data_IF_884666467449
#
_entry.id   IF_884666467449
#
_cell.length_a   1.000
_cell.length_b   1.000
_cell.length_c   1.000
_cell.angle_alpha   90.00
_cell.angle_beta   90.00
_cell.angle_gamma   90.00
#
_symmetry.space_group_name_H-M   'P 1'
#
loop_
_entity.id
_entity.type
_entity.pdbx_description
1 polymer ?
#
# COMPACT_ATOMS: atom_id res chain seq x y z
N UNK A 1 26.52 18.04 0.27
CA UNK A 1 26.28 17.51 1.52
C UNK A 1 24.26 16.87 1.18
N UNK A 2 23.26 18.29 1.26
CA UNK A 2 21.64 17.60 0.92
C UNK A 2 22.12 16.58 0.42
N UNK A 3 21.99 16.75 -1.37
CA UNK A 3 22.00 16.08 -1.97
C UNK A 3 22.61 14.56 -1.78
N UNK A 4 23.38 14.39 -0.86
CA UNK A 4 24.18 13.14 -0.23
C UNK A 4 23.19 12.45 0.16
N UNK A 5 22.96 13.24 1.61
CA UNK A 5 22.15 12.46 2.27
C UNK A 5 20.72 12.16 2.31
N UNK A 6 20.43 12.80 1.09
CA UNK A 6 18.73 12.10 0.54
C UNK A 6 19.25 10.96 -0.82
N UNK A 7 20.21 10.88 -1.05
CA UNK A 7 20.73 9.95 -1.95
C UNK A 7 21.22 8.69 -0.60
N UNK A 8 21.59 8.87 0.25
CA UNK A 8 21.81 7.54 1.10
C UNK A 8 20.64 7.42 1.53
N UNK A 9 19.43 8.38 2.14
CA UNK A 9 18.32 7.80 2.14
C UNK A 9 17.75 6.92 1.58
N UNK A 10 17.83 7.41 0.16
CA UNK A 10 16.92 6.39 -0.83
C UNK A 10 17.76 5.21 -1.00
N UNK A 11 18.51 5.16 -0.30
CA UNK A 11 19.59 3.72 -0.77
C UNK A 11 19.51 3.11 0.55
N UNK A 12 19.31 3.50 1.45
CA UNK A 12 18.46 2.49 2.53
C UNK A 12 17.54 2.29 2.23
N UNK A 13 16.32 3.38 1.95
CA UNK A 13 15.37 2.50 1.71
C UNK A 13 14.86 1.59 1.08
N UNK A 14 15.73 1.91 -0.38
CA UNK A 14 15.79 0.67 -1.32
C UNK A 14 16.44 -0.58 -0.97
N UNK A 15 17.09 -0.75 0.23
CA UNK A 15 17.56 -2.00 0.62
C UNK A 15 17.16 -2.76 2.07
N UNK A 16 15.99 -1.63 2.03
CA UNK A 16 14.97 -2.30 3.09
C UNK A 16 13.96 -3.45 2.62
N UNK A 17 13.61 -2.88 0.81
CA UNK A 17 12.55 -3.60 0.45
C UNK A 17 13.60 -4.80 -0.28
N UNK A 18 12.80 -6.43 0.03
CA UNK A 18 13.19 -7.39 -0.01
C UNK A 18 12.43 -7.99 -0.91
N UNK A 19 11.10 -7.83 -1.47
CA UNK A 19 10.52 -8.30 -2.48
C UNK A 19 8.94 -7.31 -3.23
N UNK A 20 8.32 -7.47 -4.11
CA UNK A 20 7.04 -6.93 -4.27
C UNK A 20 6.14 -7.01 -3.11
N UNK A 21 5.26 -6.25 -3.36
CA UNK A 21 3.53 -5.94 -2.42
C UNK A 21 3.76 -7.48 -2.45
N UNK A 22 3.44 -7.84 -0.51
CA UNK A 22 2.43 -9.32 -0.18
C UNK A 22 1.43 -9.65 -0.60
N UNK A 23 1.34 -10.40 -1.38
CA UNK A 23 -0.15 -10.94 -1.74
C UNK A 23 -1.07 -10.44 -0.75
N UNK A 24 -0.85 -11.45 0.79
CA UNK A 24 -2.07 -11.15 1.79
C UNK A 24 -2.84 -9.11 1.56
N UNK A 25 -1.45 -8.97 1.97
CA UNK A 25 -2.05 -6.97 1.50
C UNK A 25 -2.51 -6.54 0.36
N UNK A 26 -2.41 -6.99 -0.38
CA UNK A 26 -2.95 -6.98 -2.10
C UNK A 26 -4.44 -7.59 -1.71
N UNK A 27 -4.66 -8.49 -1.80
CA UNK A 27 -6.01 -9.09 -1.48
C UNK A 27 -6.77 -9.00 -0.60
N UNK A 28 -6.18 -8.28 0.88
CA UNK A 28 -7.31 -7.09 2.07
C UNK A 28 -7.45 -6.00 1.31
N UNK A 29 -6.99 -5.20 0.53
CA UNK A 29 -6.78 -3.71 -0.29
C UNK A 29 -7.76 -3.83 -0.96
N UNK A 30 -8.14 -5.48 -2.45
CA UNK A 30 -8.19 -5.21 -3.69
C UNK A 30 -10.16 -5.61 -2.59
N UNK A 31 -9.97 -6.56 -1.82
CA UNK A 31 -11.36 -7.21 -1.50
C UNK A 31 -12.01 -6.74 -0.33
N UNK A 32 -11.19 -5.79 0.68
CA UNK A 32 -12.04 -5.48 1.73
C UNK A 32 -11.62 -3.90 2.44
N UNK A 33 -10.53 -3.16 1.75
CA UNK A 33 -10.21 -2.13 2.25
C UNK A 33 -11.26 -1.18 1.41
N UNK A 34 -10.30 -1.46 0.05
CA UNK A 34 -10.91 -0.29 -1.45
C UNK A 34 -12.12 -0.22 -1.12
N UNK A 35 -12.98 -1.81 -1.25
CA UNK A 35 -14.57 -1.27 -1.23
C UNK A 35 -15.06 -0.63 -0.89
N UNK A 36 -14.50 -1.00 0.66
CA UNK A 36 -15.38 -0.01 1.65
C UNK A 36 -15.21 1.64 1.84
N UNK A 37 -14.00 1.68 1.32
CA UNK A 37 -13.42 3.18 1.34
C UNK A 37 -14.09 3.85 -0.05
N UNK A 38 -14.20 3.19 -1.12
CA UNK A 38 -14.86 3.60 -2.38
C UNK A 38 -16.32 3.62 -2.17
N UNK A 39 -17.29 2.80 -1.71
CA UNK A 39 -18.83 2.44 -1.11
C UNK A 39 -19.27 4.13 -0.54
N UNK A 40 -18.40 4.13 0.92
CA UNK A 40 -18.12 5.14 1.01
C UNK A 40 -18.17 6.69 0.61
N UNK A 41 -17.28 6.91 -0.10
CA UNK A 41 -17.13 7.82 -1.21
C UNK A 41 -18.54 7.82 -2.11
N UNK A 42 -18.53 6.91 -2.84
CA UNK A 42 -20.03 6.88 -3.41
C UNK A 42 -21.40 7.43 -3.47
N UNK A 43 -21.43 7.10 -2.17
CA UNK A 43 -22.66 7.49 -1.27
C UNK A 43 -22.65 9.00 -0.77
N UNK A 44 -21.56 8.85 -0.35
CA UNK A 44 -21.50 10.80 0.44
C UNK A 44 -20.45 11.59 -0.24
N UNK A 45 -19.42 11.31 -1.23
CA UNK A 45 -18.64 12.21 -1.72
C UNK A 45 -19.37 13.31 -2.58
N UNK A 46 -20.34 13.28 -3.37
CA UNK A 46 -21.23 14.67 -3.97
C UNK A 46 -21.72 15.83 -3.06
N UNK A 47 -21.98 15.19 -1.41
CA UNK A 47 -22.04 16.47 -0.91
C UNK A 47 -21.15 17.08 -0.37
N UNK A 48 -19.83 16.74 -0.28
CA UNK A 48 -18.51 17.31 -0.46
C UNK A 48 -17.94 18.08 -1.67
N UNK A 49 -17.89 17.32 -2.64
CA UNK A 49 -17.15 17.85 -4.00
C UNK A 49 -18.24 19.00 -4.76
N UNK A 50 -19.88 18.82 -4.24
CA UNK A 50 -20.70 19.49 -4.97
C UNK A 50 -20.51 19.78 -6.51
N UNK A 51 -19.83 18.77 -7.32
CA UNK A 51 -19.87 18.98 -8.26
C UNK A 51 -20.18 17.58 -8.98
N UNK A 52 -21.45 17.24 -9.40
CA UNK A 52 -21.77 15.54 -10.16
C UNK A 52 -20.70 15.18 -11.09
N UNK A 53 -20.34 16.25 -12.17
CA UNK A 53 -19.44 15.72 -13.27
C UNK A 53 -18.07 15.40 -12.94
N UNK A 54 -17.31 15.95 -11.55
CA UNK A 54 -16.42 15.76 -10.64
C UNK A 54 -16.05 13.89 -10.26
N UNK A 55 -17.74 14.19 -9.48
CA UNK A 55 -18.48 13.40 -8.08
C UNK A 55 -18.55 11.52 -9.40
N UNK A 56 -19.07 11.83 -10.24
CA UNK A 56 -18.97 10.56 -11.45
C UNK A 56 -17.61 10.19 -12.28
N UNK A 57 -17.29 11.18 -12.38
CA UNK A 57 -15.48 10.77 -13.12
C UNK A 57 -14.71 10.28 -12.32
N UNK A 58 -14.83 10.74 -10.42
CA UNK A 58 -14.20 9.93 -9.78
C UNK A 58 -14.39 8.86 -9.06
N UNK A 59 -16.01 8.40 -9.36
CA UNK A 59 -16.82 6.67 -9.47
C UNK A 59 -15.78 5.97 -10.12
N UNK A 60 -16.05 6.91 -12.08
CA UNK A 60 -15.78 5.82 -13.24
C UNK A 60 -14.02 5.67 -13.10
N UNK A 61 -13.16 6.50 -12.13
CA UNK A 61 -11.79 6.18 -12.08
C UNK A 61 -11.53 4.84 -10.66
N UNK A 62 -12.45 5.17 -10.02
CA UNK A 62 -12.48 4.29 -8.75
C UNK A 62 -12.98 2.33 -9.72
N UNK A 63 -14.08 2.80 -10.13
CA UNK A 63 -14.13 1.12 -10.70
C UNK A 63 -12.70 0.90 -11.82
N UNK A 64 -12.52 1.31 -12.46
CA UNK A 64 -11.50 1.43 -13.39
C UNK A 64 -10.46 1.25 -12.44
N UNK A 65 -9.95 1.71 -11.90
CA UNK A 65 -9.15 1.26 -10.82
C UNK A 65 -9.16 -0.30 -10.29
N UNK A 66 -9.89 -0.47 -9.86
CA UNK A 66 -11.04 -1.78 -9.03
C UNK A 66 -10.18 -2.60 -10.06
N UNK A 67 -11.08 -2.73 -11.09
CA UNK A 67 -10.99 -3.37 -12.24
C UNK A 67 -9.46 -3.80 -12.54
N UNK A 68 -8.99 -3.20 -12.53
CA UNK A 68 -7.13 -2.85 -13.42
C UNK A 68 -6.78 -3.82 -11.86
N UNK A 69 -6.68 -3.61 -11.12
CA UNK A 69 -6.33 -4.49 -9.75
C UNK A 69 -6.76 -5.87 -10.14
N UNK A 70 -7.54 -6.33 -10.24
CA UNK A 70 -8.40 -7.51 -10.30
C UNK A 70 -7.22 -8.36 -11.59
N UNK A 71 -7.26 -7.84 -12.59
CA UNK A 71 -6.52 -8.35 -13.84
C UNK A 71 -4.64 -8.40 -13.34
N UNK A 72 -4.45 -7.40 -12.85
CA UNK A 72 -2.99 -6.81 -12.51
C UNK A 72 -2.58 -8.36 -10.73
N UNK A 73 -3.70 -8.97 -10.64
CA UNK A 73 -3.36 -10.33 -9.48
C UNK A 73 -3.04 -11.19 -10.68
N UNK A 74 -2.70 -11.23 -12.01
CA UNK A 74 -2.22 -12.23 -12.59
C UNK A 74 -0.85 -12.06 -12.72
N UNK A 75 -0.15 -10.83 -12.32
CA UNK A 75 1.31 -10.34 -12.17
C UNK A 75 1.97 -10.93 -11.18
N UNK A 76 1.47 -12.09 -10.35
CA UNK A 76 1.95 -12.05 -9.21
C UNK A 76 3.45 -12.38 -9.41
N UNK A 77 3.78 -13.56 -10.71
CA UNK A 77 5.33 -13.97 -10.45
C UNK A 77 5.89 -13.10 -10.47
N UNK A 78 5.83 -11.80 -11.40
CA UNK A 78 6.61 -10.57 -11.23
C UNK A 78 6.21 -9.63 -10.44
N UNK A 79 5.15 -9.08 -10.26
CA UNK A 79 5.02 -8.33 -9.28
C UNK A 79 5.05 -6.99 -9.49
N UNK A 80 5.02 -6.79 -10.27
CA UNK A 80 5.23 -5.12 -11.10
C UNK A 80 3.90 -4.46 -11.27
N UNK A 81 2.78 -5.16 -11.78
CA UNK A 81 1.84 -4.76 -12.06
C UNK A 81 0.58 -4.56 -10.91
N UNK A 82 0.61 -5.55 -9.98
CA UNK A 82 0.37 -6.01 -8.57
C UNK A 82 1.10 -4.81 -8.03
N UNK A 83 2.10 -4.41 -7.70
CA UNK A 83 2.84 -3.05 -6.91
C UNK A 83 2.26 -2.40 -7.42
N UNK A 84 2.05 -1.57 -8.88
CA UNK A 84 1.84 -0.70 -9.22
C UNK A 84 -0.04 -0.22 -8.90
N UNK A 85 -0.74 -1.27 -9.25
CA UNK A 85 -2.39 -1.66 -8.60
C UNK A 85 -2.08 -1.51 -7.32
N UNK A 86 -1.47 -1.60 -6.12
CA UNK A 86 -1.52 -1.25 -5.14
C UNK A 86 -0.84 0.38 -4.80
N UNK A 87 -0.57 0.71 -5.68
CA UNK A 87 0.00 2.28 -5.37
C UNK A 87 -1.34 3.26 -5.60
N UNK A 88 -2.02 2.91 -7.25
CA UNK A 88 -3.05 3.16 -7.17
C UNK A 88 -4.44 3.11 -6.64
N UNK A 89 -4.61 1.96 -5.70
CA UNK A 89 -5.90 1.86 -5.00
C UNK A 89 -5.07 2.85 -3.33
N UNK A 90 -3.92 2.29 -3.20
CA UNK A 90 -3.62 3.12 -2.27
C UNK A 90 -3.97 5.10 -2.21
N UNK A 91 -3.36 5.15 -3.84
CA UNK A 91 -3.60 6.63 -3.78
C UNK A 91 -5.36 7.06 -4.07
N UNK A 92 -6.24 6.45 -4.74
CA UNK A 92 -7.15 6.82 -4.85
C UNK A 92 -7.94 6.38 -3.40
N UNK A 93 -7.75 5.41 -2.57
CA UNK A 93 -8.30 4.90 -1.42
C UNK A 93 -8.29 6.30 -0.43
N UNK A 94 -6.86 6.57 -0.23
CA UNK A 94 -6.68 8.34 0.47
C UNK A 94 -7.69 9.12 0.14
N UNK A 95 -7.52 9.38 -1.22
CA UNK A 95 -8.29 10.88 -1.57
C UNK A 95 -10.23 10.20 -0.90
N UNK A 96 -10.52 9.49 -1.11
CA UNK A 96 -11.88 8.71 -0.99
C UNK A 96 -12.30 8.38 0.56
N UNK A 97 -11.01 8.28 0.97
CA UNK A 97 -11.65 8.12 2.65
C UNK A 97 -11.74 9.43 3.10
N UNK A 98 -10.64 10.38 2.85
CA UNK A 98 -10.48 11.48 3.42
C UNK A 98 -12.00 12.21 2.93
N UNK A 99 -12.86 12.17 2.05
CA UNK A 99 -13.56 12.81 1.22
C UNK A 99 -15.18 11.92 1.64
N UNK A 100 -15.22 10.72 2.02
CA UNK A 100 -16.37 9.82 2.77
C UNK A 100 -16.39 10.36 4.35
N UNK A 101 -15.33 10.42 4.96
CA UNK A 101 -15.37 10.81 6.34
C UNK A 101 -15.42 12.52 6.49
N UNK A 102 -15.35 12.99 5.75
CA UNK A 102 -15.54 14.99 5.74
C UNK A 102 -17.13 14.72 5.22
N UNK A 103 -17.66 13.99 4.77
CA UNK A 103 -18.85 14.17 3.98
C UNK A 103 -19.96 13.21 5.35
N UNK A 104 -19.26 12.91 6.30
CA UNK A 104 -19.92 12.21 7.97
C UNK A 104 -19.78 13.48 8.78
N UNK A 105 -18.23 14.37 8.67
CA UNK A 105 -18.64 15.56 9.92
C UNK A 105 -19.30 16.41 9.68
N UNK A 106 -19.99 16.94 8.06
CA UNK A 106 -20.53 17.37 8.29
C UNK A 106 -19.93 19.41 7.75
N UNK A 107 -18.28 18.82 8.04
CA UNK A 107 -17.45 20.03 8.04
C UNK A 107 -16.72 20.25 6.45
N UNK A 108 -16.95 20.74 5.72
CA UNK A 108 -16.75 20.78 4.19
C UNK A 108 -15.24 21.59 4.14
N UNK A 109 -14.94 22.79 5.49
CA UNK A 109 -13.79 23.74 5.53
C UNK A 109 -12.42 23.15 5.13
N UNK A 110 -11.99 23.55 4.16
CA UNK A 110 -9.97 22.96 4.32
C UNK A 110 -10.22 21.70 3.57
N UNK A 111 -10.83 21.14 2.88
CA UNK A 111 -10.66 20.13 1.98
C UNK A 111 -9.45 19.79 1.36
N UNK A 112 -9.06 21.16 0.90
CA UNK A 112 -7.86 20.53 -0.14
C UNK A 112 -6.67 20.85 1.12
N UNK A 113 -6.62 21.00 2.07
CA UNK A 113 -5.63 20.81 2.71
C UNK A 113 -5.69 19.70 3.20
N UNK A 114 -6.65 18.92 4.13
CA UNK A 114 -7.60 17.67 4.41
C UNK A 114 -6.58 16.62 3.21
N UNK A 115 -6.73 16.52 1.86
CA UNK A 115 -6.56 16.00 1.23
C UNK A 115 -4.81 16.12 0.82
N UNK A 116 -4.56 17.15 1.01
CA UNK A 116 -2.95 17.36 0.97
C UNK A 116 -2.07 16.64 1.75
N UNK A 117 -2.34 16.59 3.17
CA UNK A 117 -1.64 16.13 4.30
C UNK A 117 -0.90 15.17 4.73
N UNK A 118 -1.53 13.77 3.72
CA UNK A 118 -0.75 12.99 3.61
C UNK A 118 0.37 13.29 2.64
N UNK A 119 0.42 13.99 1.64
CA UNK A 119 1.54 14.58 0.51
C UNK A 119 2.47 15.12 1.58
N UNK A 120 1.77 16.14 2.04
CA UNK A 120 3.04 17.08 3.18
C UNK A 120 3.78 16.08 4.24
N UNK A 121 3.09 15.08 4.50
CA UNK A 121 4.03 14.72 5.52
C UNK A 121 5.03 13.47 5.06
N UNK A 122 4.87 13.10 3.46
CA UNK A 122 5.35 12.25 2.42
C UNK A 122 7.06 13.12 2.32
N UNK A 123 6.62 14.23 2.11
CA UNK A 123 7.69 15.33 1.92
C UNK A 123 8.71 15.36 3.16
N UNK A 124 7.82 15.99 4.43
CA UNK A 124 8.52 15.64 5.68
C UNK A 124 8.89 14.65 6.67
N UNK A 125 8.67 13.78 5.99
CA UNK A 125 9.30 12.05 6.24
C UNK A 125 11.14 12.16 5.67
N UNK A 126 10.97 12.37 4.08
CA UNK A 126 11.88 12.68 3.15
C UNK A 126 13.14 13.27 4.04
N UNK A 127 12.56 14.84 4.40
CA UNK A 127 13.66 15.46 4.75
C UNK A 127 14.22 15.26 5.94
N UNK A 128 13.49 15.16 6.82
CA UNK A 128 13.81 14.78 8.58
C UNK A 128 14.98 13.28 8.50
N UNK A 129 14.41 12.59 7.43
CA UNK A 129 15.22 11.26 7.78
C UNK A 129 16.06 11.60 6.80
N UNK A 130 16.48 12.53 5.43
CA UNK A 130 17.67 13.28 5.46
C UNK A 130 18.50 13.98 6.16
N UNK A 131 17.84 14.37 7.10
CA UNK A 131 18.68 14.81 8.35
C UNK A 131 19.42 13.96 8.98
N UNK A 132 18.26 13.18 9.37
CA UNK A 132 18.91 12.13 10.64
C UNK A 132 19.99 11.17 9.79
N UNK A 133 20.34 10.82 8.59
CA UNK A 133 21.12 9.98 7.98
C UNK A 133 22.47 10.43 8.36
N UNK A 134 23.13 9.36 9.00
CA UNK A 134 24.53 9.52 9.10
C UNK A 134 25.33 9.30 7.86
N UNK A 135 26.64 9.85 7.23
CA UNK A 135 27.09 9.61 5.99
C UNK A 135 28.56 8.78 5.97
N UNK A 136 29.11 8.79 7.46
CA UNK A 136 30.33 8.46 7.66
C UNK A 136 30.24 7.24 8.34
N UNK A 137 29.16 6.83 8.48
CA UNK A 137 29.02 5.10 9.40
C UNK A 137 27.96 4.41 8.44
N UNK A 138 28.49 2.91 8.88
CA UNK A 138 28.16 1.92 8.20
C UNK A 138 26.37 1.52 8.64
N UNK A 139 26.12 1.96 10.05
CA UNK A 139 24.44 2.25 10.36
C UNK A 139 24.06 3.23 9.87
N UNK A 140 23.10 3.38 8.69
CA UNK A 140 22.79 4.51 7.69
C UNK A 140 22.05 5.03 8.91
N UNK A 141 21.13 4.91 10.09
CA UNK A 141 20.19 5.45 10.77
C UNK A 141 20.01 5.22 12.53
N UNK A 142 20.62 5.80 13.19
CA UNK A 142 20.45 5.36 14.48
C UNK A 142 19.47 4.85 14.84
N UNK A 143 19.80 3.98 16.12
CA UNK A 143 18.51 3.86 17.11
C UNK A 143 17.92 4.87 17.61
N UNK A 144 19.31 5.62 18.18
CA UNK A 144 18.34 7.01 18.35
C UNK A 144 17.69 8.30 17.20
N UNK A 145 17.66 8.16 15.54
CA UNK A 145 17.30 8.85 15.12
C UNK A 145 15.76 7.83 14.41
N UNK A 146 15.82 6.77 14.59
CA UNK A 146 14.48 6.05 14.48
C UNK A 146 13.76 6.40 15.68
N UNK A 147 14.16 6.33 17.36
CA UNK A 147 13.35 7.27 18.07
C UNK A 147 12.70 8.55 18.18
N UNK A 148 13.47 9.54 17.13
CA UNK A 148 13.44 11.05 16.98
C UNK A 148 12.43 10.66 15.84
N UNK A 149 12.48 10.24 14.57
CA UNK A 149 10.93 10.11 13.64
C UNK A 149 9.55 9.30 14.03
N UNK A 150 9.67 8.35 15.18
CA UNK A 150 8.96 7.58 15.89
C UNK A 150 8.09 9.09 16.60
N UNK A 151 8.60 9.51 17.59
CA UNK A 151 8.22 10.43 18.58
C UNK A 151 7.67 11.67 18.29
N UNK A 152 8.57 12.58 16.98
CA UNK A 152 8.26 13.78 16.72
C UNK A 152 7.37 14.13 15.26
N UNK A 153 8.12 12.91 14.96
CA UNK A 153 7.00 12.68 12.97
C UNK A 153 5.83 12.15 12.49
N UNK A 154 5.91 11.07 13.63
CA UNK A 154 4.86 10.18 13.49
C UNK A 154 3.78 9.93 14.28
N UNK A 155 4.52 9.97 15.93
CA UNK A 155 3.81 9.81 16.52
C UNK A 155 2.50 11.38 16.85
N UNK A 156 2.70 12.61 17.22
CA UNK A 156 1.91 13.99 16.71
C UNK A 156 0.82 13.55 15.95
N UNK A 157 0.66 13.38 14.54
CA UNK A 157 -0.29 13.40 13.85
C UNK A 157 -1.06 11.74 14.58
N UNK A 158 -0.81 11.00 14.94
CA UNK A 158 -1.47 9.82 15.48
C UNK A 158 -2.13 9.74 16.49
N UNK A 159 -1.81 10.66 17.95
CA UNK A 159 -2.12 11.17 18.50
C UNK A 159 -3.38 12.20 18.68
N UNK A 160 -3.17 13.54 17.22
CA UNK A 160 -4.17 14.16 17.67
C UNK A 160 -5.17 13.54 16.93
N UNK A 161 -4.78 12.57 15.74
CA UNK A 161 -6.08 11.76 15.32
C UNK A 161 -7.16 10.62 16.22
N UNK A 162 -6.17 10.45 16.76
CA UNK A 162 -7.28 9.77 18.10
C UNK A 162 -7.80 10.34 19.02
N UNK A 163 -7.78 11.94 19.18
CA UNK A 163 -8.07 12.57 19.67
C UNK A 163 -9.47 13.06 19.35
N UNK A 164 -9.06 13.35 17.82
CA UNK A 164 -10.36 13.86 16.78
C UNK A 164 -11.11 12.36 17.05
N UNK A 165 -10.84 11.80 16.35
CA UNK A 165 -12.10 10.38 16.33
C UNK A 165 -12.69 10.08 17.56
N UNK A 166 -11.57 10.55 18.67
CA UNK A 166 -12.70 9.74 20.13
C UNK A 166 -13.98 10.56 20.47
N UNK A 167 -13.42 12.21 19.84
CA UNK A 167 -14.59 13.28 20.63
C UNK A 167 -15.65 12.91 19.19
N UNK A 168 -15.34 12.64 17.90
CA UNK A 168 -16.16 12.19 16.98
C UNK A 168 -17.33 11.10 17.36
N UNK A 169 -16.84 10.34 18.26
CA UNK A 169 -17.34 9.45 18.54
C UNK A 169 -18.59 9.55 19.71
N UNK A 170 -18.09 10.62 20.62
CA UNK A 170 -18.94 11.02 21.68
C UNK A 170 -20.03 12.17 21.30
N UNK A 171 -20.17 12.34 20.08
CA UNK A 171 -20.96 13.19 19.59
C UNK A 171 -20.41 14.93 18.84
N UNK A 172 -19.21 14.71 18.73
CA UNK A 172 -18.19 16.18 18.06
C UNK A 172 -18.01 15.58 16.37
N UNK A 173 -19.35 14.78 15.86
CA UNK A 173 -18.84 14.77 14.63
C UNK A 173 -17.76 15.58 13.90
N UNK A 174 -17.68 17.00 13.83
CA UNK A 174 -16.98 17.74 13.07
C UNK A 174 -15.48 17.59 12.97
N UNK A 175 -15.59 16.58 14.15
CA UNK A 175 -14.13 16.02 14.20
C UNK A 175 -13.20 14.97 13.25
N UNK A 176 -14.50 14.47 12.88
CA UNK A 176 -14.19 13.05 12.13
C UNK A 176 -13.24 13.00 10.92
N UNK A 177 -14.06 14.42 10.32
CA UNK A 177 -12.62 14.79 9.04
C UNK A 177 -11.20 14.80 8.98
N UNK A 178 -10.88 16.06 10.44
CA UNK A 178 -9.82 15.59 11.06
C UNK A 178 -8.88 14.96 11.44
N UNK A 179 -9.54 13.57 11.89
CA UNK A 179 -9.26 12.47 12.65
C UNK A 179 -8.49 11.69 11.62
N UNK A 180 -9.66 11.63 10.23
CA UNK A 180 -9.13 10.44 9.24
C UNK A 180 -8.32 11.39 8.76
N UNK A 181 -7.86 12.56 8.04
CA UNK A 181 -7.12 13.37 7.42
C UNK A 181 -5.90 13.36 8.51
N UNK A 182 -6.16 13.31 9.44
CA UNK A 182 -4.31 13.09 10.32
C UNK A 182 -3.84 11.73 10.52
N UNK A 183 -5.05 10.51 10.60
CA UNK A 183 -5.07 9.61 10.35
C UNK A 183 -4.32 8.91 8.99
N UNK A 184 -4.47 9.31 8.29
CA UNK A 184 -4.19 9.21 6.62
C UNK A 184 -2.62 9.69 6.31
N UNK A 185 -2.32 11.31 6.91
CA UNK A 185 -1.48 11.80 7.49
C UNK A 185 -0.43 11.02 7.63
N UNK A 186 -0.43 10.13 8.73
CA UNK A 186 0.21 9.52 9.52
C UNK A 186 1.42 8.15 8.28
N UNK A 187 0.14 7.73 7.83
CA UNK A 187 1.10 6.75 6.40
C UNK A 187 1.19 7.35 5.33
N UNK A 188 1.52 9.08 5.00
CA UNK A 188 1.76 9.52 4.13
C UNK A 188 3.49 9.30 3.14
N UNK A 189 4.17 8.48 4.35
CA UNK A 189 5.62 7.72 4.04
C UNK A 189 5.19 6.91 2.88
N UNK A 190 4.33 5.89 3.25
CA UNK A 190 3.89 4.90 1.75
C UNK A 190 3.68 5.60 0.95
N UNK A 191 3.19 6.48 0.46
CA UNK A 191 3.23 7.22 -1.13
C UNK A 191 4.17 6.97 -1.82
N UNK A 192 5.58 7.16 -1.17
CA UNK A 192 7.19 7.41 -1.69
C UNK A 192 7.83 5.57 -1.31
N UNK A 193 7.22 5.08 -0.52
CA UNK A 193 7.71 3.85 -0.22
C UNK A 193 7.08 3.17 -1.04
N UNK A 194 6.23 2.90 -1.28
CA UNK A 194 5.38 1.74 -3.12
C UNK A 194 6.39 2.30 -4.22
N UNK A 195 6.68 3.33 -4.42
CA UNK A 195 7.60 3.61 -5.20
C UNK A 195 8.83 2.59 -5.93
N UNK A 196 9.44 2.70 -4.06
CA UNK A 196 10.55 2.07 -3.91
C UNK A 196 10.35 0.30 -4.05
N UNK A 197 9.04 0.07 -3.83
CA UNK A 197 8.54 -1.55 -4.37
C UNK A 197 8.48 -1.91 -5.73
N UNK A 198 7.53 -0.71 -6.19
CA UNK A 198 7.35 -0.91 -8.03
C UNK A 198 8.88 -1.27 -8.42
N UNK A 199 9.95 -0.13 -8.27
CA UNK A 199 10.77 0.44 -8.81
C UNK A 199 11.63 -1.51 -8.65
N UNK A 200 11.59 -1.79 -7.14
CA UNK A 200 12.56 -3.26 -6.85
C UNK A 200 12.21 -4.53 -7.48
N UNK A 201 10.42 -4.48 -8.17
CA UNK A 201 9.59 -5.59 -9.07
C UNK A 201 10.18 -5.70 -10.38
N UNK A 202 10.09 -4.02 -11.03
CA UNK A 202 11.03 -3.95 -11.97
C UNK A 202 12.30 -4.36 -12.23
N UNK A 203 13.57 -4.03 -11.47
CA UNK A 203 14.35 -4.70 -11.56
C UNK A 203 14.75 -6.10 -11.37
N UNK A 204 14.07 -6.65 -10.69
CA UNK A 204 13.91 -7.77 -10.46
C UNK A 204 13.43 -8.69 -11.67
N UNK A 205 12.28 -8.59 -12.25
CA UNK A 205 11.57 -9.04 -13.09
C UNK A 205 11.93 -10.14 -14.10
N UNK A 206 13.54 -10.36 -13.80
CA UNK A 206 14.11 -11.06 -14.83
C UNK A 206 14.82 -12.36 -13.96
N UNK A 207 15.00 -11.95 -12.65
CA UNK A 207 15.19 -13.29 -11.44
C UNK A 207 14.22 -14.13 -11.52
N UNK A 208 13.27 -13.91 -11.18
CA UNK A 208 12.21 -14.96 -11.51
C UNK A 208 12.72 -16.25 -12.62
N UNK A 209 13.36 -17.09 -12.07
CA UNK A 209 13.75 -18.33 -12.93
C UNK A 209 12.41 -18.43 -13.48
N UNK A 210 12.35 -18.95 -14.86
CA UNK A 210 11.67 -19.86 -15.32
C UNK A 210 11.86 -21.16 -14.92
N UNK A 211 10.33 -21.43 -14.62
CA UNK A 211 10.11 -22.49 -13.75
C UNK A 211 9.67 -23.01 -15.11
N UNK A 212 10.55 -24.00 -15.74
CA UNK A 212 10.18 -24.71 -16.97
C UNK A 212 8.71 -25.27 -16.87
N UNK A 213 8.03 -25.06 -18.15
CA UNK A 213 6.54 -25.85 -17.75
C UNK A 213 6.66 -27.22 -17.06
N UNK A 214 5.98 -26.92 -15.94
CA UNK A 214 5.91 -28.55 -14.79
C UNK A 214 6.45 -30.18 -16.23
N UNK A 215 7.65 -30.20 -16.14
CA UNK A 215 8.16 -31.27 -16.44
C UNK A 215 6.94 -32.31 -15.90
N UNK A 216 6.07 -32.79 -17.32
CA UNK A 216 5.65 -34.10 -17.67
C UNK A 216 6.43 -35.06 -16.68
N UNK A 217 6.35 -35.69 -15.86
CA UNK A 217 6.80 -36.71 -15.06
C UNK A 217 7.01 -37.92 -16.48
N UNK A 218 7.65 -37.77 -17.74
CA UNK A 218 7.75 -39.13 -18.04
C UNK A 218 8.00 -39.88 -17.36
N UNK A 219 6.76 -40.64 -16.74
CA UNK A 219 6.51 -41.87 -16.41
C UNK A 219 7.63 -42.78 -16.98
N UNK A 220 8.81 -43.09 -17.05
CA UNK A 220 9.14 -44.35 -18.01
C UNK A 220 8.10 -45.42 -17.53
N UNK A 221 7.96 -46.35 -19.27
CA UNK A 221 7.58 -47.05 -19.23
C UNK A 221 7.84 -48.48 -18.74
N UNK A 222 9.04 -48.27 -18.57
CA UNK A 222 9.94 -49.09 -17.65
C UNK A 222 9.85 -49.28 -15.97
N UNK A 223 9.27 -48.31 -15.50
CA UNK A 223 8.72 -48.71 -14.08
C UNK A 223 7.45 -49.04 -14.05
N UNK A 224 6.74 -49.32 -14.98
CA UNK A 224 5.23 -50.03 -15.07
C UNK A 224 5.54 -51.48 -15.26
N UNK A 225 6.43 -51.62 -16.12
CA UNK A 225 6.24 -53.24 -16.83
C UNK A 225 7.03 -54.20 -15.67
N UNK A 226 7.67 -53.81 -14.74
CA UNK A 226 9.02 -54.58 -13.96
C UNK A 226 7.99 -54.86 -12.14
N UNK A 227 6.78 -54.65 -12.28
CA UNK A 227 5.99 -55.40 -11.72
C UNK A 227 5.57 -56.89 -11.88
N UNK A 228 6.27 -57.80 -12.03
CA UNK A 228 5.87 -58.92 -11.70
C UNK A 228 4.79 -59.00 -10.64
N UNK A 229 3.76 -59.04 -11.22
CA UNK A 229 2.14 -59.46 -10.64
C UNK A 229 2.06 -60.27 -10.08
N UNK A 230 2.66 -60.95 -8.98
CA UNK A 230 2.82 -62.41 -8.17
C UNK A 230 1.11 -62.82 -7.80
N UNK A 231 1.20 -63.80 -9.33
CA UNK A 231 -0.51 -64.11 -9.47
C UNK A 231 -1.09 -65.22 -8.87
N UNK A 232 -0.18 -65.62 -7.78
CA UNK A 232 0.04 -66.59 -6.86
C UNK A 232 -0.30 -66.84 -5.32
N UNK A 233 -0.71 -65.54 -4.81
CA UNK A 233 -0.96 -65.16 -3.38
C UNK A 233 -2.15 -65.71 -3.08
N UNK A 234 -2.82 -66.15 -3.93
CA UNK A 234 -4.84 -66.58 -3.83
C UNK A 234 -4.95 -68.00 -4.01
N UNK A 235 -3.72 -68.57 -3.87
CA UNK A 235 -4.54 -69.92 -4.15
C UNK A 235 -3.78 -71.03 -2.57
N UNK A 236 -4.45 -70.64 -1.47
CA UNK A 236 -4.62 -72.06 -1.05
C UNK A 236 -5.38 -71.95 0.49
#
# INVERSE_FOLDING_TARGET
MILERIKKTFEFQRSRIKGPVPLWGVLNGIFILYPLVFTGFWLAGLRILKNPALHQGLIITGIVVWILNLVFLLDLKRGILTSFGTYLMYLTGHVYAIIAFNSLSGDHSFIGLKLSLPLIQSIIVIVVMSCLVNLDSEEIISQKASKVMLNFVFAPPLILSCICIFLAMIGYDYFMGWGMSLFSMTFGHLFYATWFIIIYAYQHRHDVKEIRPIKHIEVSSDLIQNKEFDKNRFKK
#
